data_IF_968063254925
#
_entry.id   IF_968063254925
#
_cell.length_a   1.000
_cell.length_b   1.000
_cell.length_c   1.000
_cell.angle_alpha   90.00
_cell.angle_beta   90.00
_cell.angle_gamma   90.00
#
_symmetry.space_group_name_H-M   'P 1'
#
loop_
_entity.id
_entity.type
_entity.pdbx_description
1 polymer ?
#
# COMPACT_ATOMS: atom_id res chain seq x y z
N UNK A 1 -8.27 29.60 -37.39
CA UNK A 1 -8.97 28.36 -38.14
C UNK A 1 -7.54 27.16 -38.70
N UNK A 2 -7.17 26.57 -38.18
CA UNK A 2 -6.41 25.92 -37.61
C UNK A 2 -6.27 24.19 -36.99
N UNK A 3 -6.09 22.98 -37.22
CA UNK A 3 -5.86 22.14 -36.34
C UNK A 3 -7.06 21.37 -35.55
N UNK A 4 -8.08 20.90 -36.75
CA UNK A 4 -9.21 19.60 -36.29
C UNK A 4 -8.35 18.17 -36.90
N UNK A 5 -6.85 18.35 -38.13
CA UNK A 5 -6.93 17.27 -38.67
C UNK A 5 -5.27 16.40 -37.43
N UNK A 6 -4.38 17.25 -36.39
CA UNK A 6 -3.69 16.78 -36.26
C UNK A 6 -4.15 15.30 -35.24
N UNK A 7 -5.46 15.75 -34.48
CA UNK A 7 -5.89 14.61 -33.88
C UNK A 7 -5.96 13.49 -34.79
N UNK A 8 -6.57 13.55 -35.91
CA UNK A 8 -7.17 12.74 -36.87
C UNK A 8 -5.86 11.70 -37.17
N UNK A 9 -4.72 12.54 -37.36
CA UNK A 9 -3.16 12.13 -37.91
C UNK A 9 -2.62 11.29 -36.50
N UNK A 10 -2.86 11.57 -35.39
CA UNK A 10 -2.58 10.86 -34.32
C UNK A 10 -3.14 9.52 -33.97
N UNK A 11 -4.51 9.36 -34.36
CA UNK A 11 -5.55 8.50 -34.39
C UNK A 11 -5.39 7.56 -35.27
N UNK A 12 -4.63 7.52 -36.25
CA UNK A 12 -4.27 6.51 -37.63
C UNK A 12 -2.97 6.29 -36.95
N UNK A 13 -2.01 7.25 -36.62
CA UNK A 13 -0.43 6.15 -36.01
C UNK A 13 -0.48 5.63 -35.03
N UNK A 14 -1.66 5.38 -33.90
CA UNK A 14 -1.79 5.02 -32.93
C UNK A 14 -2.80 3.84 -33.46
N UNK A 15 -3.59 3.54 -34.26
CA UNK A 15 -4.57 2.61 -34.69
C UNK A 15 -3.44 1.71 -35.40
N UNK A 16 -2.58 2.32 -36.57
CA UNK A 16 -1.74 1.45 -37.22
C UNK A 16 -1.17 0.29 -36.34
N UNK A 17 0.04 0.61 -35.29
CA UNK A 17 0.82 0.23 -34.35
C UNK A 17 -0.07 -0.60 -33.84
N UNK A 18 -1.60 -0.33 -33.48
CA UNK A 18 -2.43 -1.77 -32.82
C UNK A 18 -2.37 -2.67 -32.85
N UNK A 19 -2.69 -2.47 -34.91
CA UNK A 19 -2.76 -4.06 -35.81
C UNK A 19 -1.17 -4.81 -35.54
N UNK A 20 -0.07 -3.79 -35.65
CA UNK A 20 1.23 -4.57 -35.71
C UNK A 20 1.43 -5.27 -34.41
N UNK A 21 0.97 -5.22 -33.60
CA UNK A 21 1.26 -6.02 -32.31
C UNK A 21 0.74 -6.98 -32.27
N UNK A 22 -0.94 -6.79 -32.50
CA UNK A 22 -1.73 -7.98 -32.30
C UNK A 22 -0.37 -9.11 -33.27
N UNK A 23 -0.58 -9.16 -34.62
CA UNK A 23 -0.02 -9.67 -35.29
C UNK A 23 1.38 -10.54 -35.43
N UNK A 24 1.90 -9.93 -33.94
CA UNK A 24 3.90 -10.53 -33.48
C UNK A 24 2.96 -11.59 -32.50
N UNK A 25 2.27 -11.24 -31.83
CA UNK A 25 2.08 -12.20 -30.72
C UNK A 25 1.48 -13.35 -30.98
N UNK A 26 0.64 -13.59 -32.38
CA UNK A 26 -0.04 -15.20 -32.53
C UNK A 26 0.44 -16.20 -33.21
N UNK A 27 1.98 -16.11 -33.08
CA UNK A 27 2.69 -17.47 -32.83
C UNK A 27 3.06 -18.21 -31.89
N UNK A 28 1.60 -19.33 -31.26
CA UNK A 28 1.96 -20.06 -29.95
C UNK A 28 2.82 -20.80 -30.17
N UNK A 29 3.62 -20.86 -29.45
CA UNK A 29 4.51 -22.11 -28.70
C UNK A 29 3.99 -22.59 -27.69
N UNK A 30 3.06 -23.99 -28.00
CA UNK A 30 3.05 -24.68 -27.10
C UNK A 30 3.43 -25.40 -25.82
N UNK A 31 3.71 -24.15 -24.71
CA UNK A 31 4.69 -24.24 -23.42
C UNK A 31 3.40 -25.15 -22.66
N UNK A 32 4.29 -26.61 -22.98
CA UNK A 32 3.86 -27.42 -21.91
C UNK A 32 4.31 -27.17 -20.46
N UNK A 33 3.39 -27.40 -19.75
CA UNK A 33 3.22 -27.11 -18.21
C UNK A 33 4.76 -28.03 -17.78
N UNK A 34 5.76 -27.46 -17.72
CA UNK A 34 6.91 -28.33 -16.73
C UNK A 34 5.98 -28.77 -15.17
N UNK A 35 6.17 -29.73 -15.32
CA UNK A 35 5.99 -30.19 -13.57
C UNK A 35 7.50 -30.01 -12.97
N UNK A 36 7.39 -29.29 -12.22
CA UNK A 36 8.57 -29.16 -10.94
C UNK A 36 7.99 -30.33 -9.59
N UNK A 37 8.62 -31.44 -9.80
CA UNK A 37 9.15 -31.71 -8.51
C UNK A 37 9.39 -30.57 -7.80
N UNK A 38 8.17 -31.11 -6.53
CA UNK A 38 8.79 -30.14 -5.34
C UNK A 38 8.85 -30.75 -4.32
N UNK A 39 10.71 -31.03 -4.71
CA UNK A 39 11.84 -31.46 -3.96
C UNK A 39 12.30 -30.26 -3.23
N UNK A 40 11.62 -30.42 -1.90
CA UNK A 40 11.71 -29.37 -0.59
C UNK A 40 12.75 -29.93 -0.17
N UNK A 41 13.98 -30.48 -1.16
CA UNK A 41 15.43 -30.67 -0.43
C UNK A 41 16.27 -29.77 -0.13
N UNK A 42 16.08 -29.46 1.72
CA UNK A 42 16.44 -28.51 2.58
C UNK A 42 18.06 -29.17 2.41
N UNK A 43 18.83 -28.62 1.62
CA UNK A 43 20.31 -28.75 1.67
C UNK A 43 20.29 -28.47 2.71
N UNK A 44 21.00 -28.58 3.58
CA UNK A 44 21.85 -28.22 4.97
C UNK A 44 22.25 -27.07 5.56
N UNK A 45 21.85 -25.96 4.72
CA UNK A 45 22.27 -24.51 4.68
C UNK A 45 21.12 -23.60 4.96
N UNK A 46 21.00 -23.25 5.98
CA UNK A 46 19.60 -21.80 5.97
C UNK A 46 20.26 -20.66 5.25
N UNK A 47 19.25 -20.36 4.03
CA UNK A 47 19.32 -19.07 3.36
C UNK A 47 19.53 -18.34 3.87
N UNK A 48 20.00 -17.24 3.54
CA UNK A 48 20.29 -15.72 4.05
C UNK A 48 19.23 -15.02 2.96
N UNK A 49 17.73 -14.16 3.34
CA UNK A 49 17.02 -13.31 3.12
C UNK A 49 17.26 -12.29 3.50
N UNK A 50 16.89 -11.25 2.58
CA UNK A 50 17.38 -9.56 3.15
C UNK A 50 16.21 -8.52 2.92
N UNK A 51 15.20 -8.15 3.64
CA UNK A 51 14.07 -7.60 3.37
C UNK A 51 14.56 -6.01 3.11
N UNK A 52 13.98 -5.40 2.28
CA UNK A 52 14.17 -3.84 1.67
C UNK A 52 13.10 -3.15 1.62
N UNK A 53 14.03 -1.89 2.25
CA UNK A 53 12.98 -0.45 2.40
C UNK A 53 13.50 1.11 2.35
N UNK A 54 13.67 1.49 1.55
CA UNK A 54 14.09 2.86 1.20
C UNK A 54 13.00 3.65 2.08
N UNK A 55 12.02 3.57 2.09
CA UNK A 55 11.09 4.54 3.27
C UNK A 55 10.70 4.36 4.66
N UNK A 56 10.95 2.80 4.71
CA UNK A 56 10.34 2.20 6.01
C UNK A 56 9.31 2.57 6.37
N UNK A 57 8.69 2.76 7.43
CA UNK A 57 7.42 3.27 7.90
C UNK A 57 6.28 1.51 8.17
N UNK A 58 5.54 1.80 9.27
CA UNK A 58 4.94 0.63 9.55
C UNK A 58 3.78 -0.39 8.32
N UNK A 59 3.31 1.16 7.50
CA UNK A 59 1.94 0.71 6.79
C UNK A 59 3.20 -0.16 5.28
N UNK A 60 4.65 -0.27 5.26
CA UNK A 60 5.29 -0.83 4.36
C UNK A 60 6.16 -1.99 4.89
N UNK A 61 6.21 -1.99 6.37
CA UNK A 61 7.16 -2.92 6.63
C UNK A 61 6.50 -4.00 7.77
N UNK A 62 4.83 -3.92 7.75
CA UNK A 62 4.15 -4.95 8.97
C UNK A 62 3.97 -6.17 8.40
N UNK A 63 3.74 -6.33 6.86
CA UNK A 63 2.87 -7.25 6.17
C UNK A 63 4.23 -7.85 5.99
N UNK A 64 6.11 -7.38 5.60
CA UNK A 64 6.71 -7.95 5.00
C UNK A 64 7.31 -8.56 6.02
N UNK A 65 7.32 -8.06 7.37
CA UNK A 65 7.96 -8.33 8.99
C UNK A 65 7.32 -9.89 8.71
N UNK A 66 5.99 -9.54 8.77
CA UNK A 66 5.06 -11.28 9.31
C UNK A 66 5.49 -12.20 8.49
N UNK A 67 5.76 -12.03 7.36
CA UNK A 67 6.71 -12.92 6.08
C UNK A 67 7.46 -13.50 6.38
N UNK A 68 8.11 -12.26 7.31
CA UNK A 68 9.96 -12.62 7.81
C UNK A 68 9.78 -13.28 8.65
N UNK A 69 9.37 -13.36 9.85
CA UNK A 69 8.65 -14.51 10.57
C UNK A 69 8.52 -15.66 10.26
N UNK A 70 7.38 -15.82 9.34
CA UNK A 70 6.84 -17.33 8.91
C UNK A 70 8.32 -18.01 8.75
N UNK A 71 9.06 -16.98 7.48
CA UNK A 71 10.12 -17.78 6.89
C UNK A 71 11.43 -17.78 7.93
N UNK A 72 11.55 -17.43 8.94
CA UNK A 72 12.54 -17.69 10.30
C UNK A 72 12.25 -18.74 10.66
N UNK A 73 11.25 -18.96 11.40
CA UNK A 73 9.96 -20.06 11.69
C UNK A 73 10.36 -21.24 10.77
N UNK A 74 10.68 -21.42 9.44
CA UNK A 74 11.08 -21.82 8.96
C UNK A 74 12.39 -22.49 8.71
N UNK A 75 13.22 -22.08 9.15
CA UNK A 75 14.80 -21.93 9.34
C UNK A 75 15.63 -20.88 8.32
N UNK A 76 14.89 -19.78 7.73
CA UNK A 76 15.57 -18.95 7.27
C UNK A 76 16.63 -17.83 7.94
N UNK A 77 17.27 -17.43 7.36
CA UNK A 77 17.90 -16.59 8.16
C UNK A 77 17.19 -14.76 7.44
N UNK A 78 16.64 -14.18 8.24
CA UNK A 78 15.72 -12.81 7.51
C UNK A 78 16.64 -11.73 8.42
N UNK A 79 17.00 -10.88 7.80
CA UNK A 79 17.73 -9.67 8.04
C UNK A 79 16.58 -8.25 7.47
N UNK A 80 16.29 -7.11 8.22
CA UNK A 80 15.60 -6.03 7.33
C UNK A 80 16.79 -4.90 7.31
N UNK A 81 16.15 -4.44 6.24
CA UNK A 81 17.34 -2.96 6.07
C UNK A 81 16.32 -1.96 5.79
N UNK A 82 16.05 -0.77 6.34
CA UNK A 82 15.11 0.12 6.25
C UNK A 82 15.95 1.48 7.21
N UNK A 83 14.82 2.63 6.92
CA UNK A 83 15.40 3.59 8.12
C UNK A 83 14.51 3.64 9.19
N UNK A 84 14.88 4.15 10.50
CA UNK A 84 14.59 4.26 11.58
C UNK A 84 15.15 2.81 12.30
N UNK A 85 14.49 2.59 13.80
CA UNK A 85 14.66 1.55 14.46
C UNK A 85 13.38 0.72 15.13
N UNK A 86 12.68 0.27 13.89
CA UNK A 86 11.87 -0.37 13.54
C UNK A 86 11.15 -1.82 14.72
N UNK A 87 12.45 -2.20 14.35
CA UNK A 87 12.39 -4.20 14.63
C UNK A 87 12.74 -3.88 16.04
N UNK A 88 13.59 -3.05 17.03
CA UNK A 88 13.47 -2.77 18.13
C UNK A 88 12.53 -2.17 18.89
N UNK A 89 12.40 -1.41 18.47
CA UNK A 89 10.86 -0.65 19.10
C UNK A 89 9.73 -1.33 19.14
N UNK A 90 9.47 -2.72 18.06
CA UNK A 90 8.44 -3.42 18.02
C UNK A 90 8.09 -4.51 18.67
N UNK A 91 7.22 -4.99 19.71
CA UNK A 91 7.65 -6.30 20.65
C UNK A 91 6.81 -7.50 19.82
N UNK A 92 6.69 -6.91 18.69
CA UNK A 92 6.01 -8.36 17.59
C UNK A 92 7.66 -8.66 16.87
N UNK A 93 8.21 -7.16 16.51
CA UNK A 93 8.95 -7.89 15.33
C UNK A 93 10.76 -7.72 15.61
N UNK A 94 10.83 -7.41 17.26
CA UNK A 94 12.11 -7.21 17.73
C UNK A 94 13.61 -8.22 17.65
N UNK A 95 12.88 -9.96 16.91
CA UNK A 95 13.32 -11.00 16.82
C UNK A 95 13.93 -11.12 15.59
N UNK A 96 13.80 -10.08 14.32
CA UNK A 96 14.30 -9.78 13.01
C UNK A 96 15.44 -8.98 13.15
N UNK A 97 16.65 -9.04 13.16
CA UNK A 97 17.68 -8.13 13.01
C UNK A 97 17.74 -7.51 11.61
N UNK A 98 17.94 -5.76 11.82
CA UNK A 98 17.50 -4.81 11.34
C UNK A 98 19.30 -4.42 11.22
N UNK A 99 19.29 -3.88 9.98
CA UNK A 99 20.67 -2.77 9.41
C UNK A 99 19.69 -1.52 9.58
N UNK A 100 19.88 -0.26 10.42
CA UNK A 100 19.70 0.50 10.20
C UNK A 100 20.23 1.64 9.25
N UNK A 101 19.42 2.41 8.13
CA UNK A 101 19.73 3.46 7.20
C UNK A 101 19.31 4.73 8.01
N UNK A 102 20.33 5.78 7.44
CA UNK A 102 20.01 7.31 7.36
C UNK A 102 18.23 7.47 7.01
N UNK A 103 17.46 8.46 7.89
CA UNK A 103 16.34 8.78 7.66
C UNK A 103 15.96 9.30 6.44
N UNK A 104 15.28 8.93 5.30
CA UNK A 104 14.42 9.49 3.84
C UNK A 104 13.80 11.57 4.30
N UNK A 105 12.91 11.21 5.42
CA UNK A 105 11.67 11.61 5.27
C UNK A 105 11.91 13.34 5.61
N UNK A 106 13.25 13.59 5.81
CA UNK A 106 13.32 15.27 6.11
C UNK A 106 12.68 16.13 4.99
N UNK A 107 12.41 16.05 3.91
CA UNK A 107 12.58 17.18 2.98
C UNK A 107 10.97 16.28 2.63
N UNK A 108 10.80 15.02 2.66
CA UNK A 108 9.52 14.31 2.07
C UNK A 108 8.29 15.13 3.15
N UNK A 109 8.37 14.58 3.99
CA UNK A 109 7.96 15.53 5.08
C UNK A 109 6.85 16.38 4.83
N UNK A 110 7.38 17.65 4.63
CA UNK A 110 7.37 19.02 4.17
C UNK A 110 6.56 18.83 3.03
N UNK A 111 6.53 17.89 1.56
CA UNK A 111 5.80 18.18 0.64
C UNK A 111 4.39 17.57 0.63
N UNK A 112 4.31 16.31 1.99
CA UNK A 112 2.83 16.07 2.06
C UNK A 112 2.38 16.73 2.75
N UNK A 113 2.24 18.19 3.29
CA UNK A 113 1.52 18.91 3.21
C UNK A 113 0.50 19.84 2.01
N UNK A 114 1.13 19.32 0.76
CA UNK A 114 0.74 20.29 0.00
C UNK A 114 -0.80 19.30 -0.85
N UNK A 115 -0.97 18.88 -1.65
CA UNK A 115 -2.25 18.69 -2.13
C UNK A 115 -2.06 17.21 -3.07
N UNK A 116 -2.16 16.05 -2.61
CA UNK A 116 -1.78 15.16 -3.34
C UNK A 116 -2.31 14.84 -4.60
N UNK A 117 -1.24 15.37 -5.91
CA UNK A 117 -1.75 15.01 -7.23
C UNK A 117 -0.74 14.69 -7.67
N UNK A 118 -0.80 14.76 -9.28
CA UNK A 118 0.64 13.68 -10.33
C UNK A 118 1.75 14.92 -9.91
N UNK A 119 2.29 15.89 -10.06
CA UNK A 119 2.90 16.93 -10.21
C UNK A 119 3.52 16.97 -8.63
N UNK A 120 3.07 17.05 -7.35
CA UNK A 120 3.88 16.86 -6.06
C UNK A 120 4.20 15.44 -6.14
N UNK A 121 3.45 14.75 -6.65
CA UNK A 121 3.67 12.90 -6.55
C UNK A 121 5.19 12.91 -7.13
N UNK A 122 5.32 12.97 -8.76
CA UNK A 122 6.45 13.18 -9.33
C UNK A 122 7.76 14.08 -8.69
N UNK A 123 7.47 15.03 -8.20
CA UNK A 123 8.24 16.25 -7.27
C UNK A 123 9.01 15.32 -5.84
N UNK A 124 7.82 14.62 -5.08
CA UNK A 124 8.54 13.73 -4.27
C UNK A 124 9.50 12.70 -4.12
N UNK A 125 8.97 11.47 -5.25
CA UNK A 125 9.49 10.67 -5.91
C UNK A 125 11.01 11.41 -6.87
N UNK A 126 11.00 12.11 -6.55
CA UNK A 126 12.53 13.44 -7.95
C UNK A 126 13.58 13.42 -6.50
N UNK A 127 12.89 13.72 -5.31
CA UNK A 127 13.53 13.58 -4.04
C UNK A 127 14.56 12.37 -3.74
N UNK A 128 13.51 11.15 -3.57
CA UNK A 128 13.70 9.89 -3.01
C UNK A 128 15.03 9.54 -4.32
N UNK A 129 14.47 9.61 -5.64
CA UNK A 129 15.52 9.24 -6.34
C UNK A 129 16.54 9.89 -6.26
N UNK A 130 17.37 10.69 -5.69
CA UNK A 130 18.53 11.45 -6.33
C UNK A 130 19.00 10.64 -4.79
N UNK A 131 18.61 10.31 -4.05
CA UNK A 131 19.26 9.04 -2.50
C UNK A 131 19.73 7.84 -3.58
N UNK A 132 19.33 7.95 -4.51
CA UNK A 132 19.89 6.02 -5.23
C UNK A 132 21.18 5.62 -5.07
N UNK A 133 21.97 6.18 -5.05
CA UNK A 133 23.67 6.15 -4.88
C UNK A 133 23.61 5.97 -3.62
N UNK A 134 23.33 6.46 -2.65
CA UNK A 134 23.29 6.40 -1.01
C UNK A 134 22.41 4.97 -0.73
N UNK A 135 21.51 5.00 -1.16
CA UNK A 135 20.76 3.55 -0.97
C UNK A 135 21.26 1.96 -1.19
N UNK A 136 22.08 2.32 -2.88
CA UNK A 136 22.50 1.19 -3.76
C UNK A 136 24.04 0.75 -2.66
N UNK A 137 24.64 1.57 -2.24
CA UNK A 137 25.92 1.54 -1.43
C UNK A 137 25.63 1.32 -0.02
N UNK A 138 24.02 1.17 0.33
CA UNK A 138 23.71 0.55 1.92
C UNK A 138 23.60 -0.54 1.50
N UNK A 139 22.96 -0.84 0.29
CA UNK A 139 22.93 -2.75 -0.31
C UNK A 139 23.67 -3.49 -0.04
N UNK A 140 24.82 -2.65 -1.08
CA UNK A 140 26.26 -3.04 -0.94
C UNK A 140 26.50 -3.72 0.10
N UNK A 141 26.65 -2.57 1.03
CA UNK A 141 27.44 -2.72 2.34
C UNK A 141 26.37 -4.25 2.97
N UNK A 142 25.33 -3.79 2.72
CA UNK A 142 24.62 -4.91 3.55
C UNK A 142 24.55 -6.32 2.54
N UNK A 143 24.50 -6.12 1.54
CA UNK A 143 24.95 -7.42 0.86
C UNK A 143 26.66 -8.27 1.03
N UNK A 144 27.69 -7.26 1.38
CA UNK A 144 28.72 -7.74 1.51
C UNK A 144 28.79 -8.37 3.07
N UNK A 145 28.09 -8.04 4.30
CA UNK A 145 27.81 -8.68 5.66
C UNK A 145 26.71 -9.40 5.94
N UNK A 146 25.73 -9.81 4.80
CA UNK A 146 24.24 -10.65 5.00
C UNK A 146 24.53 -11.85 3.81
N UNK A 147 25.20 -11.72 3.18
CA UNK A 147 25.53 -12.65 1.60
C UNK A 147 24.37 -12.93 1.05
N UNK A 148 22.57 -12.56 0.59
CA UNK A 148 21.69 -12.90 0.63
C UNK A 148 21.35 -13.60 -0.68
N UNK A 149 20.78 -14.49 -0.32
CA UNK A 149 20.21 -15.49 -1.11
C UNK A 149 19.36 -14.94 -2.10
N UNK A 150 18.24 -14.30 -0.74
CA UNK A 150 17.23 -13.77 -1.99
C UNK A 150 17.19 -12.37 -1.21
N UNK A 151 16.75 -11.48 -2.23
CA UNK A 151 15.84 -9.81 -2.48
C UNK A 151 14.76 -9.87 -1.84
N UNK A 152 14.17 -9.37 -1.14
CA UNK A 152 12.89 -9.51 -0.55
C UNK A 152 12.55 -7.64 -0.35
N UNK A 153 12.09 -6.87 -1.97
CA UNK A 153 11.99 -5.94 -1.86
C UNK A 153 10.79 -5.45 -1.94
N UNK A 154 10.48 -3.85 -0.91
CA UNK A 154 9.36 -3.17 -1.30
C UNK A 154 9.80 -2.88 -2.31
N UNK A 155 8.29 -2.70 -2.83
CA UNK A 155 7.74 -2.19 -4.48
C UNK A 155 8.28 -0.83 -4.75
N UNK A 156 7.61 0.37 -3.62
CA UNK A 156 7.61 1.35 -4.34
C UNK A 156 8.78 1.93 -3.44
N UNK A 157 9.24 3.21 -4.24
CA UNK A 157 10.15 3.80 -4.54
C UNK A 157 11.86 2.89 -3.78
N UNK A 158 11.82 2.12 -4.17
CA UNK A 158 12.87 1.22 -3.66
C UNK A 158 14.09 0.56 -4.91
N UNK A 159 14.23 1.16 -5.89
CA UNK A 159 15.07 0.88 -6.96
C UNK A 159 16.49 0.14 -7.07
N UNK A 160 16.56 0.78 -5.76
CA UNK A 160 18.10 0.66 -5.41
C UNK A 160 18.32 -1.16 -5.16
N UNK A 161 17.31 -1.93 -4.25
CA UNK A 161 17.23 -3.32 -3.99
C UNK A 161 16.73 -3.89 -5.48
N UNK A 162 16.19 -4.11 -6.04
CA UNK A 162 15.73 -4.45 -7.42
C UNK A 162 16.69 -4.72 -8.04
N UNK A 163 17.90 -3.01 -8.75
CA UNK A 163 18.84 -3.30 -9.31
C UNK A 163 20.31 -3.54 -8.92
N UNK A 164 19.99 -3.61 -7.75
CA UNK A 164 21.31 -5.11 -7.51
C UNK A 164 21.48 -5.99 -7.15
N UNK A 165 20.01 -6.37 -6.95
CA UNK A 165 19.48 -7.86 -7.14
C UNK A 165 19.75 -8.56 -8.66
N UNK A 166 19.78 -7.37 -9.75
CA UNK A 166 19.68 -7.79 -11.08
C UNK A 166 21.23 -8.07 -11.44
N UNK A 167 21.94 -6.70 -10.95
CA UNK A 167 23.41 -6.84 -10.93
C UNK A 167 24.41 -7.97 -10.35
N UNK A 168 23.52 -8.12 -9.72
CA UNK A 168 24.25 -9.58 -8.60
C UNK A 168 23.71 -10.62 -9.13
N UNK A 169 22.75 -11.16 -9.96
CA UNK A 169 21.87 -11.91 -10.79
C UNK A 169 21.24 -12.97 -9.80
N UNK A 170 21.16 -12.17 -8.31
CA UNK A 170 20.62 -13.00 -7.57
C UNK A 170 18.70 -13.33 -7.65
N UNK A 171 18.04 -14.12 -7.39
CA UNK A 171 16.50 -13.99 -6.93
C UNK A 171 16.23 -12.66 -6.13
N UNK A 172 15.26 -12.08 -6.45
CA UNK A 172 14.22 -10.80 -5.91
C UNK A 172 12.71 -11.14 -6.24
N UNK A 173 12.36 -11.01 -4.69
CA UNK A 173 10.93 -10.78 -4.34
C UNK A 173 9.99 -9.67 -4.17
N UNK A 174 9.47 -9.28 -5.26
CA UNK A 174 8.80 -7.26 -4.72
C UNK A 174 7.56 -7.84 -3.92
N UNK A 175 7.61 -6.58 -2.92
CA UNK A 175 5.99 -6.71 -2.48
C UNK A 175 5.50 -5.38 -2.58
N UNK A 176 3.84 -5.54 -2.71
CA UNK A 176 3.42 -3.72 -2.29
C UNK A 176 2.40 -4.00 -1.12
N UNK A 177 2.05 -3.51 -0.77
CA UNK A 177 0.60 -3.47 0.03
C UNK A 177 -0.56 -2.75 -0.64
N UNK A 178 -0.41 -3.00 -1.70
CA UNK A 178 -1.78 -2.80 -2.58
C UNK A 178 -1.64 -2.89 -4.07
N UNK A 179 -2.48 -3.03 -5.24
CA UNK A 179 -2.60 -3.00 -6.30
C UNK A 179 -2.27 -2.54 -7.10
N UNK A 180 -2.44 -1.10 -6.81
CA UNK A 180 -3.17 -0.02 -7.56
C UNK A 180 -1.44 0.16 -8.39
N UNK A 181 0.12 -0.26 -8.17
CA UNK A 181 1.18 -0.39 -8.75
C UNK A 181 1.22 -0.92 -9.69
N UNK A 182 0.78 -2.25 -10.14
CA UNK A 182 1.37 -3.17 -10.54
C UNK A 182 -0.17 -3.36 -11.71
N UNK A 183 -1.46 -3.02 -12.26
CA UNK A 183 -1.98 -3.15 -12.93
C UNK A 183 -1.98 -1.84 -13.96
N UNK A 184 -1.84 -1.67 -15.22
CA UNK A 184 -2.11 -0.59 -16.07
C UNK A 184 -3.99 -0.19 -16.06
N UNK A 185 -4.22 1.07 -15.90
CA UNK A 185 -5.48 1.02 -15.31
C UNK A 185 -6.80 1.10 -15.85
N UNK A 186 -7.61 0.12 -15.54
CA UNK A 186 -8.78 -0.10 -16.03
C UNK A 186 -10.02 1.02 -16.49
N UNK A 187 -10.22 0.47 -17.73
CA UNK A 187 -11.20 1.59 -17.77
C UNK A 187 -12.95 1.63 -16.82
N UNK A 188 -12.81 1.02 -16.25
CA UNK A 188 -13.48 0.99 -15.10
C UNK A 188 -12.81 1.15 -13.18
N UNK A 189 -11.51 1.66 -13.53
CA UNK A 189 -11.44 1.89 -12.08
C UNK A 189 -10.22 2.88 -12.09
N UNK A 190 -10.07 4.01 -11.40
CA UNK A 190 -8.91 4.92 -11.59
C UNK A 190 -8.44 5.16 -10.69
N UNK A 191 -7.84 6.20 -10.16
CA UNK A 191 -6.48 7.10 -9.18
C UNK A 191 -7.24 8.37 -9.05
N UNK A 192 -8.02 8.30 -7.95
CA UNK A 192 -7.97 10.12 -7.22
C UNK A 192 -6.66 10.97 -7.56
N UNK A 193 -5.45 10.31 -7.58
CA UNK A 193 -4.27 11.20 -7.96
C UNK A 193 -3.73 11.45 -8.76
N UNK A 194 -4.42 10.75 -9.86
CA UNK A 194 -4.36 11.16 -11.20
C UNK A 194 -5.40 11.89 -11.63
N UNK A 195 -6.38 12.90 -10.49
CA UNK A 195 -7.63 13.13 -10.83
C UNK A 195 -8.66 12.47 -11.69
N UNK A 196 -8.74 11.16 -11.29
CA UNK A 196 -10.11 10.61 -11.94
C UNK A 196 -10.59 9.49 -10.61
N UNK A 197 -12.03 9.38 -11.02
CA UNK A 197 -13.08 9.21 -9.89
C UNK A 197 -12.48 7.62 -9.52
N UNK A 198 -12.39 6.65 -8.36
CA UNK A 198 -12.50 5.71 -7.93
C UNK A 198 -12.98 4.22 -9.09
N UNK A 199 -13.92 5.37 -8.89
CA UNK A 199 -15.00 3.87 -9.65
C UNK A 199 -15.17 4.96 -11.60
N UNK A 200 -15.21 4.10 -12.26
CA UNK A 200 -15.49 4.95 -13.58
C UNK A 200 -16.49 4.25 -14.64
N UNK A 201 -17.51 2.71 -13.73
CA UNK A 201 -18.44 2.10 -14.34
C UNK A 201 -19.43 3.42 -14.99
N UNK A 202 -20.06 4.18 -14.43
CA UNK A 202 -21.18 5.36 -13.97
C UNK A 202 -20.52 7.02 -15.41
N UNK A 203 -19.53 6.14 -15.11
CA UNK A 203 -18.42 7.90 -16.15
C UNK A 203 -18.83 8.23 -17.86
N UNK A 204 -18.58 9.10 -18.01
CA UNK A 204 -19.15 9.47 -19.40
C UNK A 204 -18.14 8.65 -19.92
N UNK A 205 -18.08 8.30 -21.30
CA UNK A 205 -16.81 7.48 -22.27
C UNK A 205 -15.81 9.09 -22.69
N UNK A 206 -16.32 10.31 -22.22
CA UNK A 206 -15.29 11.63 -22.37
C UNK A 206 -14.54 11.44 -21.08
N UNK A 207 -15.14 11.12 -19.62
CA UNK A 207 -13.84 11.17 -18.51
C UNK A 207 -13.31 9.86 -18.65
N UNK A 208 -14.00 8.85 -19.30
CA UNK A 208 -13.18 7.57 -19.05
C UNK A 208 -11.98 7.39 -20.37
N UNK A 209 -11.96 8.44 -21.16
CA UNK A 209 -10.98 8.33 -22.08
C UNK A 209 -10.22 9.29 -21.76
N UNK A 210 -10.23 10.82 -21.03
CA UNK A 210 -9.44 11.24 -20.21
C UNK A 210 -8.22 10.41 -19.25
N UNK A 211 -9.21 9.48 -18.87
CA UNK A 211 -8.65 8.65 -17.71
C UNK A 211 -7.77 7.73 -18.04
N UNK A 212 -8.05 7.37 -19.37
CA UNK A 212 -7.31 5.70 -19.70
C UNK A 212 -6.83 5.91 -20.42
N UNK A 213 -6.26 7.28 -21.21
CA UNK A 213 -5.64 7.98 -22.51
C UNK A 213 -4.58 9.02 -21.56
N UNK A 214 -5.08 10.33 -21.45
CA UNK A 214 -4.94 11.37 -21.42
C UNK A 214 -3.98 11.29 -20.10
N UNK A 215 -4.79 11.29 -18.68
CA UNK A 215 -3.85 10.67 -17.41
C UNK A 215 -2.61 9.89 -17.40
N UNK A 216 -2.67 8.82 -17.89
CA UNK A 216 -1.29 7.92 -18.27
C UNK A 216 -0.11 8.73 -19.34
N UNK A 217 -0.32 9.30 -19.61
CA UNK A 217 0.20 10.50 -20.91
C UNK A 217 0.84 11.81 -19.71
N UNK A 218 -0.05 11.97 -19.26
CA UNK A 218 0.64 13.06 -18.23
C UNK A 218 0.93 12.69 -17.20
N UNK A 219 1.16 11.13 -16.43
CA UNK A 219 1.73 10.73 -15.51
C UNK A 219 3.32 10.56 -16.03
N UNK A 220 3.64 9.96 -17.10
CA UNK A 220 4.83 9.99 -17.76
C UNK A 220 5.67 10.80 -17.99
N UNK A 221 4.62 12.16 -18.53
CA UNK A 221 5.43 13.17 -18.76
C UNK A 221 5.80 13.63 -17.55
N UNK A 222 4.87 13.64 -16.23
CA UNK A 222 5.76 14.32 -15.20
C UNK A 222 6.68 13.47 -14.83
N UNK A 223 6.85 12.28 -14.94
CA UNK A 223 7.38 11.37 -13.79
C UNK A 223 9.61 10.81 -15.30
N UNK A 224 9.41 11.63 -16.25
CA UNK A 224 10.60 11.54 -17.47
C UNK A 224 11.60 11.78 -16.80
N UNK A 225 11.32 12.92 -16.01
CA UNK A 225 13.11 13.21 -15.78
C UNK A 225 13.35 12.45 -14.54
N UNK A 226 12.66 11.74 -14.21
CA UNK A 226 13.00 10.75 -12.47
C UNK A 226 13.24 9.92 -13.50
N UNK A 227 12.52 9.06 -14.27
CA UNK A 227 12.91 8.45 -14.77
C UNK A 227 14.17 8.35 -15.93
N UNK A 228 14.83 9.34 -16.46
CA UNK A 228 15.79 9.31 -17.08
C UNK A 228 17.16 9.79 -16.20
N UNK A 229 16.77 10.05 -14.94
CA UNK A 229 17.86 10.06 -13.93
C UNK A 229 17.86 8.53 -13.62
N UNK A 230 16.97 8.03 -12.79
CA UNK A 230 17.24 6.57 -12.51
C UNK A 230 18.23 5.37 -13.75
N UNK A 231 17.80 5.66 -14.81
CA UNK A 231 18.53 4.94 -16.51
C UNK A 231 19.73 5.06 -16.34
N UNK A 232 19.93 6.53 -15.96
CA UNK A 232 21.47 7.32 -16.02
C UNK A 232 22.17 6.39 -14.84
N UNK A 233 21.55 6.51 -13.91
CA UNK A 233 22.72 5.75 -12.84
C UNK A 233 22.28 3.89 -12.96
N UNK A 234 21.51 3.29 -13.43
CA UNK A 234 21.48 1.76 -13.36
C UNK A 234 22.21 1.63 -14.10
N UNK A 235 22.78 2.42 -15.71
CA UNK A 235 23.63 2.30 -16.61
C UNK A 235 25.07 2.60 -16.28
N UNK A 236 25.36 3.09 -15.15
CA UNK A 236 26.80 3.41 -14.49
C UNK A 236 26.93 1.67 -13.81
N UNK A 237 25.83 1.07 -13.32
CA UNK A 237 25.95 -0.34 -12.72
C UNK A 237 25.72 -1.29 -13.99
N UNK A 238 25.75 -1.09 -14.95
CA UNK A 238 25.18 -2.36 -15.67
C UNK A 238 23.97 -3.37 -15.75
N UNK A 239 23.06 -2.20 -15.25
CA UNK A 239 21.66 -2.80 -15.50
C UNK A 239 20.71 -2.05 -16.29
N UNK A 240 19.93 -2.68 -17.01
CA UNK A 240 19.12 -2.59 -18.45
C UNK A 240 18.02 -1.25 -17.79
N UNK A 241 18.01 -0.43 -18.86
CA UNK A 241 16.63 1.15 -18.52
C UNK A 241 15.60 0.45 -18.52
N UNK A 242 15.05 1.09 -17.97
CA UNK A 242 13.12 0.42 -17.70
C UNK A 242 12.73 2.03 -18.11
N UNK A 243 11.21 1.92 -19.17
CA UNK A 243 10.50 2.70 -20.17
C UNK A 243 9.40 2.92 -19.38
N UNK A 244 8.98 2.21 -18.37
CA UNK A 244 7.87 2.37 -17.35
C UNK A 244 8.39 2.46 -15.86
N UNK A 245 8.33 3.34 -14.93
CA UNK A 245 8.50 3.22 -13.79
C UNK A 245 7.47 2.20 -12.98
N UNK A 246 6.67 1.81 -13.44
CA UNK A 246 5.84 0.16 -13.14
C UNK A 246 6.26 -0.71 -13.61
N UNK A 247 7.33 -1.01 -14.56
CA UNK A 247 7.49 -2.22 -14.93
C UNK A 247 8.83 -2.75 -14.39
N UNK A 248 8.27 -4.00 -13.69
CA UNK A 248 9.68 -4.63 -13.34
C UNK A 248 9.45 -6.30 -13.90
N UNK A 249 9.48 -6.32 -15.12
CA UNK A 249 10.04 -7.59 -15.87
C UNK A 249 10.54 -8.93 -15.12
N UNK A 250 10.01 -10.02 -15.07
CA UNK A 250 10.32 -11.55 -14.57
C UNK A 250 10.74 -11.31 -13.07
N UNK A 251 10.03 -10.32 -12.66
CA UNK A 251 9.82 -10.66 -10.53
C UNK A 251 8.86 -10.96 -10.00
N UNK A 252 8.54 -11.98 -9.28
CA UNK A 252 7.65 -12.36 -8.34
C UNK A 252 7.44 -11.21 -7.77
N UNK A 253 5.77 -10.95 -7.76
CA UNK A 253 5.64 -9.98 -6.94
C UNK A 253 4.02 -10.72 -6.20
N UNK A 254 4.50 -10.18 -4.80
CA UNK A 254 3.67 -10.33 -3.81
C UNK A 254 2.59 -9.60 -3.37
N UNK A 255 1.32 -9.36 -3.24
CA UNK A 255 0.54 -8.27 -3.13
C UNK A 255 -0.11 -8.35 -1.47
N UNK A 256 -0.47 -7.32 -0.90
CA UNK A 256 -1.04 -7.81 0.51
C UNK A 256 -2.49 -7.34 -0.03
N UNK A 257 -3.47 -8.38 -1.24
CA UNK A 257 -4.73 -7.96 -1.19
C UNK A 257 -5.14 -9.74 -1.46
N UNK A 258 -6.52 -9.73 -1.53
CA UNK A 258 -7.15 -10.80 -1.36
C UNK A 258 -8.30 -11.01 -2.76
N UNK A 259 -8.53 -12.61 -3.65
CA UNK A 259 -9.47 -12.71 -4.08
C UNK A 259 -10.96 -12.22 -3.61
N UNK A 260 -10.93 -11.07 -4.72
CA UNK A 260 -12.72 -11.18 -4.31
C UNK A 260 -12.72 -9.20 -3.53
N UNK A 261 -11.00 -8.71 -3.17
CA UNK A 261 -11.08 -7.94 -2.42
C UNK A 261 -11.05 -6.32 -3.48
N UNK A 262 -10.68 -6.61 -4.46
CA UNK A 262 -9.92 -6.27 -5.42
C UNK A 262 -11.09 -6.25 -6.94
N UNK A 263 -10.99 -4.84 -7.51
CA UNK A 263 -12.02 -4.70 -8.76
C UNK A 263 -11.07 -5.78 -9.59
N UNK A 264 -11.60 -6.48 -10.12
CA UNK A 264 -11.33 -8.02 -11.09
C UNK A 264 -10.31 -6.91 -12.33
N UNK A 265 -9.11 -7.48 -12.22
CA UNK A 265 -8.29 -6.91 -13.68
C UNK A 265 -7.19 -8.24 -14.10
N UNK A 266 -6.66 -8.23 -15.18
CA UNK A 266 -5.98 -9.12 -15.69
C UNK A 266 -4.27 -8.69 -15.19
N UNK A 267 -4.07 -9.77 -14.32
CA UNK A 267 -2.63 -9.54 -14.17
C UNK A 267 -1.32 -10.55 -14.46
N UNK A 268 -0.23 -10.30 -14.15
CA UNK A 268 0.34 -11.24 -15.01
C UNK A 268 0.77 -12.05 -14.35
N UNK A 269 1.27 -13.45 -15.00
CA UNK A 269 1.27 -15.00 -14.35
C UNK A 269 2.09 -15.05 -12.58
N UNK A 270 3.02 -13.83 -12.52
CA UNK A 270 3.92 -14.12 -11.34
C UNK A 270 3.70 -12.87 -10.44
N UNK A 271 2.43 -12.37 -10.50
CA UNK A 271 1.99 -11.52 -9.11
C UNK A 271 0.66 -12.22 -8.79
N UNK A 272 1.42 -12.32 -7.59
CA UNK A 272 -0.07 -13.56 -6.27
C UNK A 272 -0.23 -12.40 -5.44
N UNK A 273 -1.85 -12.30 -5.28
CA UNK A 273 -2.67 -11.66 -4.28
C UNK A 273 -2.22 -12.77 -2.80
N UNK A 274 -1.53 -12.34 -1.67
CA UNK A 274 -1.64 -12.69 -0.10
C UNK A 274 -2.00 -12.73 0.99
N UNK A 275 -2.59 -11.45 0.66
CA UNK A 275 -3.08 -11.37 1.51
C UNK A 275 -4.82 -11.22 2.05
N UNK A 276 -5.41 -11.02 3.21
CA UNK A 276 -4.58 -10.24 4.29
C UNK A 276 -3.33 -10.87 5.04
N UNK A 277 -2.74 -9.70 4.94
CA UNK A 277 -1.33 -10.22 5.63
C UNK A 277 -1.61 -9.12 7.26
N UNK A 278 -1.65 -10.24 8.81
CA UNK A 278 -2.08 -9.46 9.88
C UNK A 278 -1.01 -10.37 10.83
N UNK A 279 -0.62 -9.65 12.08
CA UNK A 279 0.13 -10.35 13.18
C UNK A 279 -1.03 -11.38 13.32
N UNK A 280 -0.62 -12.92 14.03
CA UNK A 280 -1.57 -13.58 14.20
C UNK A 280 -2.16 -13.67 16.09
N UNK A 281 -1.08 -12.32 16.48
CA UNK A 281 -1.18 -12.08 18.03
C UNK A 281 -1.31 -10.78 17.73
N UNK A 282 -2.37 -9.86 18.44
CA UNK A 282 -2.06 -8.41 18.87
C UNK A 282 -1.99 -8.29 20.88
N UNK A 283 -1.18 -6.95 20.65
CA UNK A 283 -1.29 -6.81 22.22
C UNK A 283 -2.30 -6.64 22.81
N UNK A 284 -2.76 -6.56 24.23
CA UNK A 284 -3.84 -6.50 24.36
C UNK A 284 -3.79 -5.04 25.06
N UNK A 285 -5.53 -4.43 24.76
CA UNK A 285 -5.87 -2.76 24.96
C UNK A 285 -4.83 -2.30 26.09
N UNK A 286 -4.87 -1.49 26.63
CA UNK A 286 -4.07 -0.37 27.57
C UNK A 286 -5.70 -0.27 28.99
N UNK A 287 -5.00 -0.22 29.72
CA UNK A 287 -6.80 -0.12 30.78
C UNK A 287 -7.56 0.61 30.70
N UNK A 288 -6.65 2.13 29.98
CA UNK A 288 -7.45 2.94 29.62
C UNK A 288 -8.53 3.06 28.62
N UNK A 289 -7.88 2.53 27.79
CA UNK A 289 -8.50 2.19 25.98
C UNK A 289 -9.77 1.14 26.60
N UNK A 290 -9.27 0.05 27.41
CA UNK A 290 -10.66 -0.87 27.67
C UNK A 290 -11.48 -0.40 28.42
N UNK A 291 -11.08 0.81 29.87
CA UNK A 291 -11.98 1.24 30.40
C UNK A 291 -13.22 2.39 29.36
N UNK A 292 -12.26 2.86 28.82
CA UNK A 292 -13.25 3.74 27.67
C UNK A 292 -14.01 3.37 26.55
N UNK A 293 -13.29 1.89 26.21
CA UNK A 293 -14.55 1.19 25.26
C UNK A 293 -15.35 0.63 25.88
N UNK A 294 -15.50 0.04 27.54
CA UNK A 294 -16.60 -0.58 27.80
C UNK A 294 -17.68 0.64 28.21
N UNK A 295 -16.75 1.92 28.10
CA UNK A 295 -18.10 2.45 28.97
C UNK A 295 -19.22 3.24 27.67
N UNK A 296 -17.99 3.69 26.27
CA UNK A 296 -18.62 3.67 25.50
C UNK A 296 -19.03 2.91 24.28
N UNK A 297 -20.56 2.75 24.23
CA UNK A 297 -20.65 1.33 23.26
C UNK A 297 -21.08 1.67 21.68
N UNK A 298 -21.10 2.65 21.52
CA UNK A 298 -21.28 3.57 19.96
C UNK A 298 -19.68 4.63 19.87
N UNK A 299 -18.54 4.03 20.17
CA UNK A 299 -17.32 4.97 19.78
C UNK A 299 -17.04 4.45 18.19
N UNK A 300 -16.50 6.20 17.72
CA UNK A 300 -15.98 6.24 16.71
C UNK A 300 -14.38 6.31 16.73
N UNK A 301 -13.79 5.48 16.47
CA UNK A 301 -12.41 5.44 16.20
C UNK A 301 -12.02 6.64 14.43
N UNK A 302 -11.31 7.73 14.71
CA UNK A 302 -10.69 8.41 13.81
C UNK A 302 -8.52 8.24 13.88
N UNK A 303 -8.61 8.12 12.88
CA UNK A 303 -6.96 7.47 11.95
C UNK A 303 -6.33 8.47 11.07
N UNK A 304 -6.05 9.56 11.13
CA UNK A 304 -5.03 9.53 9.33
C UNK A 304 -3.83 9.06 8.93
N UNK A 305 -3.67 7.65 9.55
CA UNK A 305 -2.31 6.83 9.48
C UNK A 305 -1.14 7.48 10.08
N UNK A 306 -0.23 7.34 9.22
CA UNK A 306 1.54 7.62 9.77
C UNK A 306 2.00 8.79 9.23
N UNK A 307 1.43 9.42 8.23
CA UNK A 307 1.80 10.29 6.81
C UNK A 307 0.92 11.33 6.81
N UNK A 308 -0.25 11.23 6.68
CA UNK A 308 -0.96 12.50 6.66
C UNK A 308 -1.50 13.11 6.75
N UNK A 309 -0.69 14.69 6.74
CA UNK A 309 -1.34 15.93 7.51
C UNK A 309 -2.83 16.23 7.08
N UNK A 310 -3.71 17.06 7.52
CA UNK A 310 -4.48 18.02 7.37
C UNK A 310 -4.63 19.42 7.54
N UNK A 311 -5.08 20.34 7.32
CA UNK A 311 -5.38 21.59 7.83
C UNK A 311 -5.85 22.41 9.32
N UNK A 312 -4.79 22.90 10.00
CA UNK A 312 -5.46 23.22 11.37
C UNK A 312 -7.42 23.16 11.45
N UNK A 313 -7.58 24.19 10.05
CA UNK A 313 -9.36 24.15 10.25
C UNK A 313 -9.99 22.73 9.87
N UNK A 314 -9.22 22.00 8.96
CA UNK A 314 -10.19 20.67 8.72
C UNK A 314 -10.01 19.74 10.35
N UNK A 315 -9.00 19.61 11.00
CA UNK A 315 -9.14 19.59 12.17
C UNK A 315 -9.91 19.94 12.99
N UNK A 316 -10.08 21.68 13.58
CA UNK A 316 -11.13 21.87 14.15
C UNK A 316 -12.24 21.47 13.51
N UNK A 317 -12.84 21.27 12.13
CA UNK A 317 -14.06 20.84 11.56
C UNK A 317 -14.69 19.59 12.10
N UNK A 318 -13.21 18.56 11.59
CA UNK A 318 -13.93 17.28 12.70
C UNK A 318 -13.80 17.09 14.03
N UNK A 319 -13.27 17.89 14.95
CA UNK A 319 -13.30 17.85 16.26
C UNK A 319 -15.05 18.73 16.58
N UNK A 320 -15.53 19.79 15.69
CA UNK A 320 -16.73 20.15 16.01
C UNK A 320 -17.78 18.92 15.72
N UNK A 321 -17.66 18.36 14.69
CA UNK A 321 -18.53 17.62 13.83
C UNK A 321 -18.61 15.97 14.92
N UNK A 322 -18.03 15.89 15.31
CA UNK A 322 -17.43 14.73 16.22
C UNK A 322 -18.10 15.16 17.86
N UNK A 323 -18.55 16.22 18.29
CA UNK A 323 -18.89 16.94 19.83
C UNK A 323 -20.23 17.05 19.20
N UNK A 324 -21.20 17.15 18.12
CA UNK A 324 -21.73 17.72 17.22
C UNK A 324 -22.67 16.05 17.83
N UNK A 325 -21.87 15.56 17.08
CA UNK A 325 -22.35 13.48 16.82
C UNK A 325 -22.81 13.03 18.48
N UNK A 326 -21.86 13.64 19.68
CA UNK A 326 -21.94 12.97 20.70
C UNK A 326 -23.19 14.13 21.36
N UNK A 327 -23.63 14.94 20.70
CA UNK A 327 -24.57 16.14 21.62
C UNK A 327 -25.74 15.60 21.20
N UNK A 328 -25.95 14.90 19.96
CA UNK A 328 -27.10 14.01 19.09
C UNK A 328 -27.06 12.58 19.49
N UNK A 329 -26.88 12.23 21.13
CA UNK A 329 -26.58 11.00 21.57
C UNK A 329 -26.94 9.79 19.87
N UNK A 330 -25.81 10.21 19.22
CA UNK A 330 -25.36 9.25 18.14
C UNK A 330 -24.68 8.44 18.25
N UNK A 331 -22.99 8.93 19.27
CA UNK A 331 -21.84 8.43 19.47
C UNK A 331 -21.89 8.69 20.77
N UNK A 332 -21.12 7.54 21.45
CA UNK A 332 -21.26 8.27 22.89
C UNK A 332 -19.74 8.39 23.16
N UNK A 333 -18.98 7.68 22.28
CA UNK A 333 -17.27 7.75 22.50
C UNK A 333 -16.01 8.25 21.30
N UNK A 334 -15.38 8.35 21.16
CA UNK A 334 -14.57 9.21 20.21
C UNK A 334 -13.13 8.62 20.57
N UNK A 335 -12.06 8.04 19.56
CA UNK A 335 -10.90 7.84 19.86
C UNK A 335 -10.25 8.31 18.70
N UNK A 336 -9.45 9.11 19.07
CA UNK A 336 -8.77 10.09 17.94
C UNK A 336 -7.24 9.43 17.93
N UNK A 337 -6.92 9.33 16.88
CA UNK A 337 -5.43 8.60 16.60
C UNK A 337 -5.17 9.71 15.39
N UNK A 338 -3.78 10.19 15.57
CA UNK A 338 -3.28 12.05 14.43
C UNK A 338 -1.81 11.85 14.75
N UNK A 339 -1.43 11.60 13.67
CA UNK A 339 0.16 12.35 13.47
C UNK A 339 0.65 13.96 14.46
N UNK A 340 0.94 14.06 14.79
CA UNK A 340 1.75 15.25 14.89
C UNK A 340 1.62 16.37 14.33
N UNK A 341 0.78 17.69 15.04
CA UNK A 341 0.60 18.50 14.44
C UNK A 341 0.70 19.65 15.25
N UNK A 342 0.66 21.20 14.77
CA UNK A 342 0.81 22.53 15.40
C UNK A 342 -0.48 22.60 16.77
N UNK A 343 -0.69 21.88 17.78
CA UNK A 343 -1.54 22.23 18.01
C UNK A 343 -2.09 23.84 18.93
N UNK A 344 -1.02 24.63 18.88
CA UNK A 344 -1.17 26.15 18.66
C UNK A 344 -1.98 26.48 17.42
N UNK A 345 -2.36 25.66 16.50
CA UNK A 345 -2.93 26.47 14.93
C UNK A 345 -4.43 26.41 15.30
N UNK A 346 -4.78 25.29 15.94
CA UNK A 346 -6.11 25.14 16.49
C UNK A 346 -6.89 26.29 17.14
N UNK A 347 -8.13 26.67 16.99
CA UNK A 347 -9.00 27.48 17.63
C UNK A 347 -9.37 27.21 19.25
N UNK A 348 -9.12 28.28 19.83
CA UNK A 348 -8.51 28.06 21.55
C UNK A 348 -10.09 26.95 22.03
N UNK A 349 -11.66 27.88 21.57
CA UNK A 349 -12.23 26.61 21.81
C UNK A 349 -12.81 26.02 20.92
N UNK A 350 -14.25 25.52 20.46
CA UNK A 350 -15.03 24.42 19.90
C UNK A 350 -16.15 25.00 19.93
N UNK A 351 -17.12 25.91 19.92
CA UNK A 351 -18.61 25.88 19.75
C UNK A 351 -19.34 25.34 18.85
N UNK A 352 -20.18 24.77 20.11
CA UNK A 352 -21.51 23.95 19.57
C UNK A 352 -22.59 24.22 19.18
N UNK A 353 -23.43 23.61 18.09
CA UNK A 353 -24.69 24.85 17.72
C UNK A 353 -26.03 24.38 19.11
N UNK A 354 -25.27 24.00 20.08
CA UNK A 354 -26.18 24.30 21.71
C UNK A 354 -25.65 25.38 21.99
N UNK A 355 -25.23 25.90 21.68
CA UNK A 355 -24.18 27.44 22.30
C UNK A 355 -23.40 26.79 23.64
N UNK A 356 -22.82 25.79 23.31
CA UNK A 356 -22.47 24.76 24.68
C UNK A 356 -20.44 25.61 23.64
N UNK A 357 -19.79 25.78 24.68
CA UNK A 357 -18.75 25.77 24.33
C UNK A 357 -17.35 25.12 25.37
N UNK A 358 -16.49 24.87 24.61
CA UNK A 358 -15.55 23.85 24.24
C UNK A 358 -14.23 24.36 24.87
N UNK A 359 -13.78 24.24 25.72
CA UNK A 359 -12.16 24.58 24.90
C UNK A 359 -11.30 23.27 24.54
N UNK A 360 -10.62 23.60 23.91
CA UNK A 360 -10.14 22.54 22.80
C UNK A 360 -8.76 21.94 23.68
N UNK A 361 -7.92 23.03 24.53
CA UNK A 361 -7.20 22.20 25.70
C UNK A 361 -8.02 21.02 26.30
N UNK A 362 -9.34 20.53 26.62
CA UNK A 362 -10.00 20.04 27.55
C UNK A 362 -9.82 18.61 26.78
N UNK A 363 -10.13 18.70 25.16
CA UNK A 363 -9.86 17.34 24.88
C UNK A 363 -8.92 17.02 24.04
N UNK A 364 -7.52 17.65 23.74
CA UNK A 364 -5.97 17.57 23.90
C UNK A 364 -5.70 16.59 25.10
N UNK A 365 -6.10 16.81 26.17
CA UNK A 365 -5.46 16.63 27.31
C UNK A 365 -6.42 15.53 28.00
N UNK A 366 -7.22 14.70 27.03
CA UNK A 366 -8.13 13.98 27.94
C UNK A 366 -9.25 14.15 28.86
N UNK A 367 -9.47 15.21 28.91
CA UNK A 367 -10.49 15.46 30.17
C UNK A 367 -12.64 15.62 29.74
N UNK A 368 -12.30 15.65 28.16
CA UNK A 368 -13.59 14.94 28.17
C UNK A 368 -13.79 13.79 28.12
N UNK A 369 -15.23 13.41 29.02
CA UNK A 369 -15.54 12.20 29.25
C UNK A 369 -15.71 11.00 28.00
N UNK A 370 -16.14 11.52 26.70
CA UNK A 370 -16.03 11.05 25.62
C UNK A 370 -15.39 11.21 24.77
N UNK A 371 -13.98 11.70 24.53
CA UNK A 371 -13.14 12.08 23.42
C UNK A 371 -11.94 11.55 24.08
N UNK A 372 -11.17 10.58 23.79
CA UNK A 372 -9.62 10.22 23.85
C UNK A 372 -8.67 10.14 22.75
N UNK A 373 -7.85 10.99 22.89
CA UNK A 373 -6.75 11.35 21.85
C UNK A 373 -5.84 10.58 22.43
N UNK A 374 -4.92 9.80 21.66
CA UNK A 374 -4.21 9.16 21.43
C UNK A 374 -2.71 9.86 21.80
N UNK A 375 -1.57 9.18 22.74
CA UNK A 375 -0.44 10.41 22.61
C UNK A 375 0.65 8.90 22.81
N UNK A 376 1.75 9.25 22.43
CA UNK A 376 2.95 8.36 23.08
C UNK A 376 3.47 8.57 24.52
N UNK A 377 4.25 7.80 25.00
CA UNK A 377 5.01 8.16 26.06
C UNK A 377 5.45 9.42 26.78
N UNK A 378 5.86 10.24 25.25
CA UNK A 378 6.25 11.85 25.56
C UNK A 378 5.31 12.17 26.01
N UNK A 379 3.87 12.14 25.66
CA UNK A 379 2.56 13.10 25.60
C UNK A 379 2.25 14.03 24.44
N UNK A 380 2.86 13.06 22.86
CA UNK A 380 2.97 13.56 21.87
C UNK A 380 2.03 13.00 21.22
N UNK A 381 1.17 13.78 20.43
CA UNK A 381 0.03 12.72 18.86
C UNK A 381 0.65 11.55 18.65
N UNK A 382 0.12 10.39 19.14
CA UNK A 382 0.90 9.36 18.19
C UNK A 382 -0.69 8.86 17.42
N UNK A 383 -0.21 7.98 16.33
CA UNK A 383 -0.64 6.84 15.68
C UNK A 383 -0.10 5.42 15.96
N UNK A 384 -0.79 4.89 17.61
CA UNK A 384 -0.46 3.42 17.91
C UNK A 384 -0.86 2.36 16.89
N UNK A 385 -0.85 2.16 15.74
CA UNK A 385 -1.16 0.86 15.18
C UNK A 385 -1.24 -0.58 15.89
N UNK A 386 -0.04 -0.69 16.62
CA UNK A 386 0.09 -2.01 17.40
C UNK A 386 -0.41 -1.87 18.53
N UNK A 387 -1.18 -1.19 18.96
CA UNK A 387 -2.24 -1.26 20.40
C UNK A 387 -3.46 -1.04 19.63
N UNK A 388 -3.99 -0.45 18.95
CA UNK A 388 -5.21 0.19 18.50
C UNK A 388 -6.67 -0.85 17.56
N UNK A 389 -5.68 -1.67 17.25
CA UNK A 389 -6.62 -2.38 15.10
C UNK A 389 -7.05 -3.88 15.95
N UNK A 390 -6.88 -4.56 17.35
CA UNK A 390 -7.09 -5.14 17.82
C UNK A 390 -9.01 -5.26 18.26
N UNK A 391 -9.52 -4.31 18.45
CA UNK A 391 -10.73 -4.05 18.53
C UNK A 391 -11.71 -3.69 17.14
N UNK A 392 -11.12 -4.05 16.17
CA UNK A 392 -11.97 -3.65 14.69
C UNK A 392 -11.74 -4.86 13.36
N UNK A 393 -10.55 -5.85 13.86
CA UNK A 393 -10.38 -6.53 12.83
C UNK A 393 -10.21 -7.59 13.51
N UNK A 394 -10.64 -8.89 14.23
CA UNK A 394 -10.20 -10.06 14.79
C UNK A 394 -9.74 -11.18 13.58
N UNK A 395 -9.00 -12.18 14.90
CA UNK A 395 -8.58 -13.07 13.78
C UNK A 395 -9.50 -14.10 12.85
N UNK A 396 -10.48 -13.94 13.56
CA UNK A 396 -11.90 -14.32 13.07
C UNK A 396 -12.87 -13.75 11.73
N UNK A 397 -11.97 -12.46 11.80
CA UNK A 397 -12.32 -11.60 10.08
C UNK A 397 -11.39 -11.80 9.36
N UNK A 398 -10.23 -12.60 9.48
CA UNK A 398 -9.25 -13.14 8.69
C UNK A 398 -9.95 -13.99 7.50
N UNK A 399 -11.41 -14.64 7.63
CA UNK A 399 -11.76 -15.24 6.90
C UNK A 399 -13.23 -14.41 6.95
N UNK A 400 -14.14 -13.15 7.15
CA UNK A 400 -14.88 -12.94 7.78
C UNK A 400 -15.60 -11.75 6.97
N UNK A 401 -15.03 -11.55 5.96
CA UNK A 401 -15.17 -9.82 5.05
C UNK A 401 -16.44 -11.42 3.64
N UNK A 402 -16.42 -12.53 3.47
CA UNK A 402 -17.12 -13.40 2.87
C UNK A 402 -18.04 -14.13 4.48
N UNK A 403 -19.19 -13.73 5.00
CA UNK A 403 -20.50 -14.13 4.93
C UNK A 403 -20.48 -13.84 3.61
N UNK A 404 -20.61 -14.08 2.61
CA UNK A 404 -21.22 -14.83 0.94
C UNK A 404 -22.57 -15.82 2.03
N UNK A 405 -23.52 -15.12 1.87
CA UNK A 405 -24.90 -15.77 1.84
C UNK A 405 -24.28 -17.06 0.71
N UNK A 406 -24.34 -18.06 1.04
CA UNK A 406 -24.02 -18.90 -0.03
C UNK A 406 -24.21 -18.99 -1.41
N UNK A 407 -24.25 -18.25 -1.99
CA UNK A 407 -25.34 -17.91 -3.54
C UNK A 407 -24.52 -18.66 -4.36
N UNK A 408 -23.35 -18.87 -4.47
CA UNK A 408 -22.32 -19.26 -5.60
C UNK A 408 -22.27 -20.62 -5.08
N UNK A 409 -22.42 -21.51 -3.52
CA UNK A 409 -22.51 -22.61 -3.74
C UNK A 409 -24.07 -23.37 -3.90
N UNK A 410 -25.53 -22.55 -3.72
CA UNK A 410 -26.33 -22.51 -4.25
C UNK A 410 -26.12 -22.37 -5.68
N UNK A 411 -25.70 -21.48 -6.46
CA UNK A 411 -25.83 -21.36 -8.01
C UNK A 411 -25.04 -22.37 -8.49
N UNK A 412 -23.92 -22.90 -7.93
CA UNK A 412 -23.46 -24.23 -8.39
C UNK A 412 -23.54 -25.52 -8.14
N UNK A 413 -24.75 -25.55 -7.21
CA UNK A 413 -25.99 -26.74 -6.76
C UNK A 413 -27.21 -26.71 -8.08
N UNK A 414 -27.75 -25.59 -7.91
CA UNK A 414 -28.93 -25.52 -8.89
C UNK A 414 -28.20 -25.85 -10.34
N UNK A 415 -27.06 -25.19 -10.82
CA UNK A 415 -26.59 -25.67 -12.45
C UNK A 415 -26.38 -27.15 -12.31
N UNK A 416 -25.63 -27.91 -11.39
CA UNK A 416 -25.68 -29.47 -11.36
C UNK A 416 -26.73 -30.13 -11.04
N UNK A 417 -27.76 -29.63 -10.46
CA UNK A 417 -29.16 -30.24 -10.75
C UNK A 417 -29.77 -29.39 -11.89
N UNK A 418 -29.74 -29.04 -12.48
CA UNK A 418 -30.53 -28.22 -13.84
C UNK A 418 -29.61 -29.04 -14.85
N UNK A 419 -28.33 -29.40 -14.56
CA UNK A 419 -27.55 -30.65 -15.77
C UNK A 419 -27.79 -31.94 -15.50
N UNK A 420 -27.92 -32.35 -14.17
CA UNK A 420 -27.96 -33.80 -13.85
C UNK A 420 -29.71 -34.10 -14.31
N UNK A 421 -30.57 -33.46 -14.07
CA UNK A 421 -32.36 -33.71 -14.50
C UNK A 421 -32.46 -33.33 -15.96
N UNK A 422 -31.39 -32.45 -16.85
CA UNK A 422 -31.41 -32.14 -18.12
C UNK A 422 -30.68 -33.97 -18.60
N UNK A 423 -29.65 -33.84 -18.23
CA UNK A 423 -29.12 -35.66 -18.54
C UNK A 423 -29.95 -36.33 -18.13
N UNK A 424 -30.77 -36.80 -17.33
CA UNK A 424 -31.81 -37.76 -17.47
C UNK A 424 -32.72 -37.67 -17.91
N UNK A 425 -33.33 -36.36 -18.71
CA UNK A 425 -34.58 -36.37 -19.52
C UNK A 425 -34.32 -36.91 -20.82
N UNK A 426 -33.40 -37.10 -21.38
CA UNK A 426 -32.85 -38.01 -23.01
C UNK A 426 -32.19 -39.35 -22.71
N UNK A 427 -33.35 -40.36 -22.37
CA UNK A 427 -33.58 -41.92 -22.09
C UNK A 427 -34.83 -42.18 -22.81
#
# INVERSE_FOLDING_TARGET
>A
MYSKHYYLVIFIIIFINSILVTKTNGAGKNNKFIQRELDLDKSDTPKNILIGSVLGGGSHLNSMLEIGKILMDRGYKVTLMAPGNFTATSTIYRSIPQIITDDAHGELDRLSYNEYNIKNWAKEMGLIDRGYTKYLNNYLQAYKEIKPDLFFCYYFANEACFDLALKLKKPVVGFASGTIFFTSQHPIRSDPVIGCHVNMENESFYNRFICAIVQPLRLHWNFRDNLNYINARRAEIGVSELYDFRERANTLFLTDSFFGFEVPAAWPPIHQEIGPILPDIFPSLSSDLDLFLSSHARTIYIAHGTFLHTTPKNYAILLKSVLELINRNILDGVIWATVAFNESELPSTINLSTGAIIPTSNLLNNLHPHVYITKNENGELEVNIETLLRSWITPDSRMGFFRGNYLDVFGAAVIIALVLISSLGYV
#
